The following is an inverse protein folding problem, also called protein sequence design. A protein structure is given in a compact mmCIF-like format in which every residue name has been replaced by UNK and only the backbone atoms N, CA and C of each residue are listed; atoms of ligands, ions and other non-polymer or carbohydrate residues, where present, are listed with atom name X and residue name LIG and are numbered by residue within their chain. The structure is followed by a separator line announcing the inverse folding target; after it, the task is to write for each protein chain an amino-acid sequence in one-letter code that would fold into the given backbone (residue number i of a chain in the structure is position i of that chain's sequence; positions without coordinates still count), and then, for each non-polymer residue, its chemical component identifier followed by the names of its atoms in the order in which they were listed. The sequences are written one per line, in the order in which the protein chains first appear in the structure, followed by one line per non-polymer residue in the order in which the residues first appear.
data_IF_006768970967
#
_entry.id   IF_006768970967
#
_cell.length_a   1.000
_cell.length_b   1.000
_cell.length_c   1.000
_cell.angle_alpha   90.00
_cell.angle_beta   90.00
_cell.angle_gamma   90.00
#
_symmetry.space_group_name_H-M   'P 1'
#
loop_
_entity.id
_entity.type
_entity.pdbx_description
1 polymer ?
#
# COMPACT_ATOMS: atom_id res chain seq x y z
N UNK A 1 -14.60 -39.29 24.86
CA UNK A 1 -14.90 -37.59 24.49
C UNK A 1 -15.16 -38.12 22.87
N UNK A 2 -16.02 -37.20 22.39
CA UNK A 2 -16.29 -37.58 20.56
C UNK A 2 -15.55 -36.64 20.39
N UNK A 3 -15.73 -36.74 18.53
CA UNK A 3 -14.84 -35.42 18.03
C UNK A 3 -15.85 -34.50 17.24
N UNK A 4 -16.90 -34.37 17.51
CA UNK A 4 -17.80 -33.50 18.17
C UNK A 4 -17.46 -32.21 19.44
N UNK A 5 -16.96 -33.05 20.01
CA UNK A 5 -16.64 -32.20 21.01
C UNK A 5 -15.19 -31.69 21.42
N UNK A 6 -14.52 -31.77 20.47
CA UNK A 6 -12.85 -31.30 20.03
C UNK A 6 -13.40 -30.02 18.84
N UNK A 7 -12.64 -29.18 19.41
CA UNK A 7 -12.28 -27.88 18.58
C UNK A 7 -11.83 -28.26 17.71
N UNK A 8 -12.71 -27.55 16.14
CA UNK A 8 -11.78 -28.25 14.92
C UNK A 8 -10.86 -26.91 14.55
N UNK A 9 -9.50 -27.20 14.61
CA UNK A 9 -8.84 -26.08 14.20
C UNK A 9 -8.17 -26.34 12.86
N UNK A 10 -9.03 -25.47 11.62
CA UNK A 10 -8.85 -25.38 10.16
C UNK A 10 -7.30 -24.55 9.97
N UNK A 11 -6.67 -25.32 9.08
CA UNK A 11 -5.42 -24.42 8.94
C UNK A 11 -5.39 -22.88 8.00
N UNK A 12 -6.75 -22.94 7.50
CA UNK A 12 -7.04 -21.93 6.49
C UNK A 12 -7.39 -20.74 7.78
N UNK A 13 -8.11 -21.44 8.78
CA UNK A 13 -8.70 -20.28 9.69
C UNK A 13 -7.59 -19.87 10.80
N UNK A 14 -5.94 -20.81 10.96
CA UNK A 14 -4.76 -20.06 11.43
C UNK A 14 -3.81 -19.13 10.26
N UNK A 15 -4.00 -19.11 9.22
CA UNK A 15 -2.85 -18.64 8.34
C UNK A 15 -3.94 -17.19 7.96
N UNK A 16 -5.58 -17.36 7.98
CA UNK A 16 -6.44 -15.73 8.36
C UNK A 16 -6.06 -15.06 9.56
N UNK A 17 -6.04 -15.96 10.81
CA UNK A 17 -5.76 -14.74 11.93
C UNK A 17 -4.33 -14.60 11.82
N UNK A 18 -3.03 -15.47 11.50
CA UNK A 18 -1.77 -15.21 11.44
C UNK A 18 -1.66 -13.79 10.33
N UNK A 19 -2.16 -13.85 9.09
CA UNK A 19 -2.69 -12.76 8.45
C UNK A 19 -2.79 -11.14 8.94
N UNK A 20 -4.21 -11.93 9.57
CA UNK A 20 -4.55 -10.37 10.21
C UNK A 20 -3.07 -9.82 11.57
N UNK A 21 -3.22 -10.73 12.41
CA UNK A 21 -2.03 -10.09 13.55
C UNK A 21 -0.88 -10.03 12.45
N UNK A 22 -0.17 -10.30 12.23
CA UNK A 22 0.86 -10.03 11.24
C UNK A 22 0.83 -8.96 10.34
N UNK A 23 -0.37 -8.29 9.59
CA UNK A 23 -0.75 -6.63 9.68
C UNK A 23 -0.96 -6.01 10.58
N UNK A 24 -1.15 -6.06 11.19
CA UNK A 24 -1.70 -5.57 12.58
C UNK A 24 -0.33 -5.24 13.38
N UNK A 25 0.76 -6.07 13.31
CA UNK A 25 1.54 -5.67 13.78
C UNK A 25 2.90 -4.97 13.48
N UNK A 26 2.82 -5.14 11.78
CA UNK A 26 3.72 -4.52 10.94
C UNK A 26 2.85 -3.07 10.79
N UNK A 27 1.85 -2.72 11.36
CA UNK A 27 1.18 -1.06 11.01
C UNK A 27 1.93 -0.36 12.21
N UNK A 28 1.98 -1.23 13.47
CA UNK A 28 2.11 -0.62 14.63
C UNK A 28 3.55 -0.63 14.19
N UNK A 29 4.40 -1.68 13.97
CA UNK A 29 6.00 -1.41 14.22
C UNK A 29 6.18 -0.51 12.92
N UNK A 30 5.86 0.12 12.32
CA UNK A 30 6.43 0.40 10.89
C UNK A 30 7.18 -0.91 10.10
N UNK A 31 7.63 -0.16 9.28
CA UNK A 31 8.79 -1.06 8.47
C UNK A 31 9.72 -0.63 7.77
N UNK A 32 11.35 -1.81 8.01
CA UNK A 32 12.28 -0.65 7.14
C UNK A 32 12.92 -0.79 5.99
N UNK A 33 13.05 0.45 5.55
CA UNK A 33 12.84 0.19 3.56
C UNK A 33 14.16 1.21 3.36
N UNK A 34 15.53 -0.12 3.38
CA UNK A 34 16.54 0.77 3.31
C UNK A 34 17.15 1.24 4.94
N UNK A 35 17.28 2.45 4.80
CA UNK A 35 18.28 3.25 6.07
C UNK A 35 16.98 4.06 6.90
N UNK A 36 15.93 3.44 6.59
CA UNK A 36 14.50 4.31 6.83
C UNK A 36 13.63 3.57 7.40
N UNK A 37 13.09 3.97 8.27
CA UNK A 37 12.06 3.40 9.59
C UNK A 37 10.28 4.38 9.02
N UNK A 38 9.97 3.41 8.11
CA UNK A 38 8.45 3.81 7.42
C UNK A 38 7.34 3.72 8.14
N UNK A 39 6.99 4.53 9.10
CA UNK A 39 5.67 4.25 9.38
C UNK A 39 4.60 3.80 8.80
N UNK A 40 3.41 3.52 9.05
CA UNK A 40 2.00 2.90 8.44
C UNK A 40 1.12 3.73 9.29
N UNK A 41 -0.35 3.83 8.20
CA UNK A 41 -1.35 4.35 8.60
C UNK A 41 -2.29 3.78 8.36
N UNK A 42 -3.59 3.70 9.06
CA UNK A 42 -5.38 2.69 7.95
C UNK A 42 -6.12 3.81 8.38
N UNK A 43 -7.16 3.60 7.27
CA UNK A 43 -8.03 4.57 7.02
C UNK A 43 -9.26 3.50 7.18
N UNK A 44 -10.37 3.83 7.50
CA UNK A 44 -11.34 3.24 7.48
C UNK A 44 -11.83 3.57 6.00
N UNK A 45 -12.93 2.63 5.14
CA UNK A 45 -13.24 3.42 3.64
C UNK A 45 -15.11 2.51 4.24
N UNK A 46 -15.63 3.55 3.58
CA UNK A 46 -17.21 3.63 3.52
C UNK A 46 -17.92 1.93 3.43
N UNK A 47 -17.15 1.18 2.91
CA UNK A 47 -17.97 -0.10 2.56
C UNK A 47 -17.18 -1.31 3.63
N UNK A 48 -16.77 -0.80 4.96
CA UNK A 48 -16.54 -1.56 5.77
C UNK A 48 -14.52 -2.25 5.41
N UNK A 49 -14.01 -1.58 4.42
CA UNK A 49 -12.60 -2.25 4.39
C UNK A 49 -11.83 -1.19 5.17
N UNK A 50 -10.64 -1.65 5.07
CA UNK A 50 -9.69 -0.84 6.07
C UNK A 50 -8.09 -0.64 4.87
N UNK A 51 -7.80 0.48 4.27
CA UNK A 51 -7.05 0.67 3.50
C UNK A 51 -5.60 1.50 4.17
N UNK A 52 -4.65 0.74 3.98
CA UNK A 52 -3.22 0.76 4.30
C UNK A 52 -2.31 1.46 3.62
N UNK A 53 -1.97 2.91 4.12
CA UNK A 53 -0.97 3.68 3.74
C UNK A 53 0.28 3.80 4.27
N UNK A 54 1.47 4.03 3.75
CA UNK A 54 2.92 4.85 4.36
C UNK A 54 2.42 5.81 4.78
N UNK A 55 3.46 6.18 5.68
CA UNK A 55 4.02 7.97 5.77
C UNK A 55 5.21 8.11 5.28
N UNK A 56 5.10 9.03 4.26
CA UNK A 56 6.21 9.82 3.68
C UNK A 56 7.67 9.61 4.58
N UNK A 57 9.03 9.43 4.67
CA UNK A 57 9.73 9.81 5.79
C UNK A 57 10.01 11.42 5.78
N UNK A 58 9.65 11.82 4.56
CA UNK A 58 10.56 13.53 4.59
C UNK A 58 9.37 14.14 4.48
N UNK A 59 8.02 13.84 3.83
CA UNK A 59 6.97 15.00 4.36
C UNK A 59 5.68 14.36 5.23
N UNK A 60 5.89 13.73 5.47
CA UNK A 60 4.86 12.54 6.93
C UNK A 60 3.45 12.76 5.75
N UNK A 61 3.30 12.54 4.62
CA UNK A 61 1.97 12.41 3.81
C UNK A 61 1.48 10.99 3.58
N UNK A 62 0.36 10.28 3.59
CA UNK A 62 0.11 9.57 3.84
C UNK A 62 0.17 9.12 2.22
N UNK A 63 0.93 7.81 1.76
CA UNK A 63 1.27 7.36 0.37
C UNK A 63 0.73 6.01 0.02
N UNK A 64 0.35 5.40 -1.04
CA UNK A 64 -0.01 4.21 -1.28
C UNK A 64 1.32 3.28 -2.00
N UNK A 65 2.50 4.26 -1.84
CA UNK A 65 3.77 3.56 -2.24
C UNK A 65 4.75 4.85 -2.08
N UNK A 66 6.06 4.52 -1.52
CA UNK A 66 6.88 4.85 -1.66
C UNK A 66 8.16 4.34 -2.89
N UNK A 67 9.09 5.38 -3.38
CA UNK A 67 10.17 5.06 -3.90
C UNK A 67 11.31 5.01 -3.79
N UNK A 68 12.51 4.25 -4.16
CA UNK A 68 13.50 4.11 -3.89
C UNK A 68 14.43 5.13 -4.65
N UNK A 69 14.89 6.33 -4.71
CA UNK A 69 15.62 7.12 -5.79
C UNK A 69 16.36 5.92 -6.29
N UNK A 70 16.85 5.71 -7.37
CA UNK A 70 18.15 4.70 -7.94
C UNK A 70 19.77 5.23 -8.22
N UNK A 71 19.64 6.62 -7.94
CA UNK A 71 21.21 6.88 -7.69
C UNK A 71 21.23 7.43 -6.38
N UNK A 72 20.25 8.37 -5.60
CA UNK A 72 20.62 9.09 -4.26
C UNK A 72 19.98 7.81 -2.89
N UNK A 73 19.58 6.67 -3.90
CA UNK A 73 18.87 5.57 -2.98
C UNK A 73 18.22 6.03 -2.08
N UNK A 74 18.02 7.68 -1.83
CA UNK A 74 16.54 8.17 -1.16
C UNK A 74 15.43 7.67 -1.05
N UNK A 75 14.34 7.18 -0.23
CA UNK A 75 13.58 6.70 0.22
C UNK A 75 12.79 7.86 0.40
N UNK A 76 11.36 7.96 -0.42
CA UNK A 76 10.31 9.26 -0.20
C UNK A 76 9.43 8.90 -1.40
N UNK A 77 8.00 10.11 -0.95
CA UNK A 77 7.29 10.13 -1.98
C UNK A 77 7.53 10.60 -3.56
N UNK A 78 6.39 10.52 -4.15
CA UNK A 78 6.53 10.52 -5.52
C UNK A 78 7.22 12.17 -5.43
N UNK A 79 6.46 13.16 -4.91
CA UNK A 79 6.86 14.72 -5.44
C UNK A 79 7.96 14.90 -4.11
N UNK A 80 8.51 14.44 -3.17
CA UNK A 80 9.87 14.22 -2.24
C UNK A 80 11.23 13.84 -3.42
N UNK A 81 10.97 12.87 -4.23
CA UNK A 81 11.95 12.69 -5.02
C UNK A 81 11.71 13.41 -6.36
N UNK A 82 11.00 14.13 -6.52
CA UNK A 82 10.52 14.78 -7.92
C UNK A 82 10.63 13.75 -9.07
N UNK A 83 9.55 12.94 -8.96
CA UNK A 83 9.91 11.54 -9.68
C UNK A 83 8.34 12.04 -10.89
N UNK A 84 8.45 12.29 -12.20
CA UNK A 84 7.44 12.16 -12.66
C UNK A 84 6.97 10.98 -13.69
N UNK A 85 5.54 10.95 -13.77
CA UNK A 85 5.11 9.55 -14.54
C UNK A 85 5.73 9.66 -15.91
N UNK A 86 6.37 8.83 -16.35
CA UNK A 86 6.52 8.15 -18.10
C UNK A 86 5.29 8.67 -18.84
N UNK A 87 4.59 9.62 -19.33
CA UNK A 87 3.83 10.33 -19.94
C UNK A 87 2.19 9.82 -19.55
N UNK A 88 1.11 11.26 -19.64
CA UNK A 88 0.25 11.28 -19.78
C UNK A 88 -0.27 11.08 -21.41
N UNK A 89 -0.78 9.83 -21.62
CA UNK A 89 -1.39 9.92 -23.14
C UNK A 89 -2.88 11.04 -23.12
N UNK A 90 -1.92 11.90 -24.35
CA UNK A 90 -2.85 12.68 -25.04
C UNK A 90 -4.39 12.56 -24.28
N UNK A 91 -4.90 13.37 -23.77
CA UNK A 91 -6.49 13.44 -23.26
C UNK A 91 -7.04 14.38 -25.06
N UNK A 92 -7.85 13.83 -25.59
CA UNK A 92 -8.71 14.70 -26.46
C UNK A 92 -7.85 15.11 -27.99
N UNK A 93 -7.84 14.09 -28.83
CA UNK A 93 -8.12 14.34 -30.53
C UNK A 93 -9.04 14.20 -30.79
N UNK A 94 -10.55 14.69 -31.17
CA UNK A 94 -11.48 14.30 -31.89
C UNK A 94 -11.04 14.64 -33.71
N UNK A 95 -10.45 13.47 -34.46
CA UNK A 95 -10.38 14.07 -36.03
C UNK A 95 -12.15 14.31 -36.53
N UNK A 96 -12.17 15.61 -36.55
CA UNK A 96 -13.20 15.98 -37.55
C UNK A 96 -13.13 15.19 -38.87
N UNK A 97 -14.25 14.32 -39.01
CA UNK A 97 -14.23 13.64 -40.63
C UNK A 97 -14.37 14.81 -41.73
N UNK A 98 -13.82 15.28 -42.45
CA UNK A 98 -14.21 16.24 -43.50
C UNK A 98 -14.26 15.26 -44.65
N UNK A 99 -15.66 15.22 -45.06
CA UNK A 99 -16.29 14.45 -46.05
C UNK A 99 -16.37 15.67 -47.53
N UNK A 100 -15.26 15.60 -47.63
CA UNK A 100 -15.39 16.20 -49.73
C UNK A 100 -15.45 14.67 -50.27
#
# INVERSE_FOLDING_TARGET
MLVEQCQRIGVNEVVRQTVQQARQVLIESGIEVGDYNVKMATTSTQYGGKRTWFICPTCERRCGVLLKHPLSRAVGCRECLDVDYRRQRYKGMVEEISTD
#
